data_IF_498366059833
#
_entry.id   IF_498366059833
#
_cell.length_a   1.000
_cell.length_b   1.000
_cell.length_c   1.000
_cell.angle_alpha   90.00
_cell.angle_beta   90.00
_cell.angle_gamma   90.00
#
_symmetry.space_group_name_H-M   'P 1'
#
loop_
_entity.id
_entity.type
_entity.pdbx_description
1 polymer ?
#
# COMPACT_ATOMS: atom_id res chain seq x y z
N UNK A 1 18.56 2.80 -19.92
CA UNK A 1 17.93 3.43 -18.86
C UNK A 1 16.88 3.64 -18.81
N UNK A 2 16.05 5.18 -18.79
CA UNK A 2 14.71 5.30 -19.20
C UNK A 2 13.65 4.73 -18.45
N UNK A 3 13.73 3.32 -19.89
CA UNK A 3 12.49 2.62 -18.98
C UNK A 3 12.38 1.72 -18.04
N UNK A 4 13.37 1.38 -17.70
CA UNK A 4 13.57 0.50 -16.41
C UNK A 4 13.04 1.54 -15.16
N UNK A 5 13.35 2.85 -15.05
CA UNK A 5 13.32 3.99 -14.26
C UNK A 5 11.51 4.53 -14.28
N UNK A 6 10.82 4.88 -15.12
CA UNK A 6 9.97 4.66 -15.76
C UNK A 6 8.64 3.28 -15.23
N UNK A 7 9.46 2.14 -15.85
CA UNK A 7 8.45 0.91 -15.13
C UNK A 7 8.92 0.72 -13.82
N UNK A 8 9.81 1.20 -12.73
CA UNK A 8 10.05 1.18 -11.41
C UNK A 8 8.48 2.38 -10.70
N UNK A 9 8.94 3.84 -11.69
CA UNK A 9 8.28 4.58 -10.70
C UNK A 9 6.72 4.29 -11.09
N UNK A 10 5.96 3.45 -11.86
CA UNK A 10 4.85 2.92 -12.29
C UNK A 10 4.55 1.66 -11.50
N UNK A 11 5.30 1.54 -11.04
CA UNK A 11 4.59 -0.03 -10.12
C UNK A 11 4.82 0.30 -9.01
N UNK A 12 5.97 1.28 -7.72
CA UNK A 12 6.05 2.06 -7.27
C UNK A 12 4.35 2.94 -6.68
N UNK A 13 3.64 3.79 -8.00
CA UNK A 13 2.89 4.45 -7.57
C UNK A 13 1.35 2.86 -7.32
N UNK A 14 1.58 1.98 -8.30
CA UNK A 14 0.09 0.74 -8.69
C UNK A 14 0.13 -0.01 -7.07
N UNK A 15 1.51 0.13 -6.44
CA UNK A 15 1.69 -0.10 -4.67
C UNK A 15 0.84 0.59 -4.08
N UNK A 16 1.46 1.49 -4.28
CA UNK A 16 0.98 2.82 -3.25
C UNK A 16 -0.87 2.93 -3.24
N UNK A 17 -1.38 3.15 -4.87
CA UNK A 17 -2.60 3.08 -4.92
C UNK A 17 -3.66 2.01 -4.50
N UNK A 18 -2.66 0.69 -4.44
CA UNK A 18 -3.30 -0.58 -3.83
C UNK A 18 -3.37 -0.30 -2.41
N UNK A 19 -2.54 -0.18 -1.75
CA UNK A 19 -2.15 0.05 -0.29
C UNK A 19 -2.94 0.96 0.56
N UNK A 20 -3.36 2.17 -0.60
CA UNK A 20 -4.22 3.19 -0.45
C UNK A 20 -5.73 2.52 -0.26
N UNK A 21 -6.31 1.49 -1.55
CA UNK A 21 -7.12 1.07 -1.24
C UNK A 21 -7.85 0.02 -0.53
N UNK A 22 -6.36 -0.93 0.07
CA UNK A 22 -6.64 -1.94 1.06
C UNK A 22 -7.01 -1.16 2.34
N UNK A 23 -6.41 0.05 2.88
CA UNK A 23 -5.71 0.38 4.38
C UNK A 23 -7.70 0.85 3.86
N UNK A 24 -8.33 1.61 3.09
CA UNK A 24 -9.54 2.25 2.78
C UNK A 24 -10.78 1.05 3.20
N UNK A 25 -10.52 0.07 2.53
CA UNK A 25 -11.16 -0.94 2.88
C UNK A 25 -11.30 -1.52 3.85
N UNK A 26 -10.08 -1.42 4.61
CA UNK A 26 -10.26 -2.32 5.65
C UNK A 26 -10.17 -1.74 7.26
N UNK A 27 -10.57 -0.57 6.74
CA UNK A 27 -10.52 0.67 8.11
C UNK A 27 -9.03 1.02 8.78
N UNK A 28 -8.01 0.78 8.05
CA UNK A 28 -6.84 1.44 8.66
C UNK A 28 -6.38 3.27 8.19
N UNK A 29 -5.90 3.58 9.02
CA UNK A 29 -5.24 5.04 8.27
C UNK A 29 -4.65 5.07 7.39
N UNK A 30 -5.45 5.48 6.26
CA UNK A 30 -5.04 5.54 4.93
C UNK A 30 -3.28 6.48 4.83
N UNK A 31 -3.51 7.42 5.92
CA UNK A 31 -2.33 8.53 5.61
C UNK A 31 -1.02 7.40 5.80
N UNK A 32 -0.90 6.80 6.62
CA UNK A 32 0.27 6.16 7.31
C UNK A 32 0.31 5.28 6.42
N UNK A 33 -0.46 4.16 6.17
CA UNK A 33 -0.47 2.89 5.32
C UNK A 33 0.29 3.67 3.39
N UNK A 34 -0.14 5.00 3.06
CA UNK A 34 -0.16 5.54 1.94
C UNK A 34 1.40 6.40 1.99
N UNK A 35 1.46 7.05 3.18
CA UNK A 35 3.34 7.77 3.09
C UNK A 35 4.21 6.49 3.60
N UNK A 36 3.98 5.05 3.98
CA UNK A 36 4.68 4.27 3.90
C UNK A 36 5.13 3.54 2.61
N UNK A 37 3.65 3.37 2.27
CA UNK A 37 3.91 3.38 0.90
C UNK A 37 4.80 4.27 -0.52
N UNK A 38 4.13 5.23 0.03
CA UNK A 38 5.44 5.95 -0.83
C UNK A 38 6.44 6.15 -1.03
N UNK A 39 7.50 5.30 -0.17
CA UNK A 39 9.14 5.15 0.27
C UNK A 39 8.95 4.26 -0.67
N UNK A 40 10.09 3.74 -1.77
CA UNK A 40 10.42 2.72 -2.72
C UNK A 40 11.42 1.52 -1.65
N UNK A 41 10.92 0.59 -1.84
CA UNK A 41 11.14 -0.59 -0.81
C UNK A 41 10.12 -1.38 -0.10
N UNK A 42 9.90 -0.14 1.13
CA UNK A 42 8.77 -0.12 1.65
C UNK A 42 7.11 -0.56 1.51
N UNK A 43 6.81 -0.09 0.29
CA UNK A 43 5.67 -0.81 -0.46
C UNK A 43 5.67 -2.09 -0.81
N UNK A 44 6.08 -2.74 -0.75
CA UNK A 44 6.23 -4.40 -0.46
C UNK A 44 5.84 -4.88 0.93
N UNK A 45 6.72 -4.76 2.02
CA UNK A 45 6.12 -4.77 2.98
C UNK A 45 4.86 -4.45 3.77
N UNK A 46 5.00 -2.82 3.53
CA UNK A 46 3.34 -2.48 3.69
C UNK A 46 2.28 -3.26 3.39
N UNK A 47 2.14 -3.52 1.74
CA UNK A 47 1.51 -4.12 1.19
C UNK A 47 0.93 -5.87 1.49
N UNK A 48 2.16 -6.46 1.94
CA UNK A 48 2.09 -7.89 2.21
C UNK A 48 1.58 -7.60 3.71
N UNK A 49 1.84 -6.21 4.62
CA UNK A 49 1.44 -6.48 6.00
C UNK A 49 0.02 -6.13 5.66
N UNK A 50 -0.89 -5.04 5.01
CA UNK A 50 -2.31 -4.95 4.96
C UNK A 50 -2.80 -6.52 4.88
N UNK A 51 -2.43 -6.99 3.56
CA UNK A 51 -2.49 -8.42 2.90
C UNK A 51 -2.91 -9.40 4.39
N UNK A 52 -2.07 -9.81 5.46
CA UNK A 52 -1.81 -10.31 6.81
C UNK A 52 -2.62 -9.82 7.72
N UNK A 53 -3.22 -8.32 7.71
CA UNK A 53 -3.71 -7.44 8.88
C UNK A 53 -5.42 -7.81 8.38
N UNK A 54 -6.00 -8.51 9.96
CA UNK A 54 -7.36 -8.28 9.98
C UNK A 54 -8.46 -6.98 9.75
N UNK A 55 -9.48 -7.61 9.13
CA UNK A 55 -10.86 -6.71 8.74
C UNK A 55 -10.60 -5.78 10.12
N UNK A 56 -10.32 -5.05 10.64
CA UNK A 56 -10.69 -4.20 11.48
C UNK A 56 -12.43 -3.43 11.42
N UNK A 57 -12.61 -3.14 9.82
CA UNK A 57 -14.11 -2.93 9.48
C UNK A 57 -15.13 -4.29 10.41
N UNK A 58 -14.72 -5.38 9.65
CA UNK A 58 -15.37 -6.46 10.52
C UNK A 58 -15.15 -6.95 12.33
N UNK A 59 -14.12 -6.52 12.76
CA UNK A 59 -13.87 -6.91 13.98
C UNK A 59 -14.94 -5.89 14.85
N UNK A 60 -15.20 -4.53 14.47
CA UNK A 60 -16.57 -3.79 14.79
C UNK A 60 -17.98 -4.15 15.39
N UNK A 61 -18.02 -5.38 14.56
CA UNK A 61 -19.45 -5.76 14.50
C UNK A 61 -19.64 -6.86 15.62
#
# INVERSE_FOLDING_TARGET
MLSLSLFLLLTNLLIAYQCYRYANTKGYPVKLFTGLGLLPYFNLVVWVYLLFLPNLTTAKN
#
